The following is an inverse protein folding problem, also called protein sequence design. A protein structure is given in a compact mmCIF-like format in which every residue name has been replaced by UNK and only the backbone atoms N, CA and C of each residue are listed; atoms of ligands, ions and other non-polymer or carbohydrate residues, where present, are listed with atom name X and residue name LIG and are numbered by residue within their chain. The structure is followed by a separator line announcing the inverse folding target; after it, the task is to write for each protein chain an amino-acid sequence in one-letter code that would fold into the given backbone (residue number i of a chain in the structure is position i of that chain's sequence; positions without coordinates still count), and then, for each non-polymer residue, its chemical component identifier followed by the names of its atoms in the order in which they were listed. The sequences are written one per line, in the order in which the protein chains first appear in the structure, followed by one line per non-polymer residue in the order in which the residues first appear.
data_IF_771469220009
#
_entry.id   IF_771469220009
#
_cell.length_a   1.000
_cell.length_b   1.000
_cell.length_c   1.000
_cell.angle_alpha   90.00
_cell.angle_beta   90.00
_cell.angle_gamma   90.00
#
_symmetry.space_group_name_H-M   'P 1'
#
loop_
_entity.id
_entity.type
_entity.pdbx_description
1 polymer ?
#
# COMPACT_ATOMS: atom_id res chain seq x y z
N UNK A 1 16.79 5.16 -3.12
CA UNK A 1 17.42 3.71 -2.57
C UNK A 1 16.22 2.82 -2.76
N UNK A 2 15.78 1.68 -3.66
CA UNK A 2 14.72 1.50 -4.30
C UNK A 2 14.24 -0.10 -3.20
N UNK A 3 12.96 0.43 -2.12
CA UNK A 3 12.26 -0.57 -1.33
C UNK A 3 11.41 -1.11 -1.85
N UNK A 4 11.59 -2.33 -2.49
CA UNK A 4 10.98 -3.44 -3.01
C UNK A 4 10.21 -4.07 -1.72
N UNK A 5 8.73 -4.18 -1.70
CA UNK A 5 8.13 -5.37 -1.18
C UNK A 5 8.84 -6.35 -1.13
N UNK A 6 10.19 -7.03 0.25
CA UNK A 6 10.61 -8.31 0.01
C UNK A 6 9.73 -9.37 0.35
N UNK A 7 10.37 -10.40 0.26
CA UNK A 7 9.27 -11.63 0.60
C UNK A 7 8.69 -11.45 1.90
N UNK A 8 9.39 -11.01 3.10
CA UNK A 8 9.48 -10.85 4.65
C UNK A 8 7.81 -10.10 4.20
N UNK A 9 7.88 -9.03 3.90
CA UNK A 9 6.81 -8.36 3.50
C UNK A 9 5.64 -8.59 3.30
N UNK A 10 6.09 -9.45 1.90
CA UNK A 10 4.81 -10.50 1.36
C UNK A 10 4.16 -11.40 2.13
N UNK A 11 5.05 -12.27 2.94
CA UNK A 11 4.56 -13.01 3.64
C UNK A 11 3.61 -12.75 4.58
N UNK A 12 4.45 -11.43 5.56
CA UNK A 12 3.42 -10.96 6.47
C UNK A 12 1.89 -10.39 6.16
N UNK A 13 1.94 -9.42 4.79
CA UNK A 13 0.89 -9.70 4.00
C UNK A 13 -0.04 -10.48 3.97
N UNK A 14 0.08 -11.69 2.76
CA UNK A 14 -0.37 -12.86 3.02
C UNK A 14 -0.86 -13.39 4.51
N UNK A 15 -0.79 -13.35 5.80
CA UNK A 15 -0.32 -14.22 6.79
C UNK A 15 -1.46 -13.17 7.37
N UNK A 16 -1.43 -11.53 7.53
CA UNK A 16 -2.21 -10.81 8.35
C UNK A 16 -3.81 -10.95 7.75
N UNK A 17 -3.91 -11.20 6.46
CA UNK A 17 -5.26 -11.18 5.28
C UNK A 17 -5.65 -12.18 5.45
N UNK A 18 -5.19 -13.79 5.65
CA UNK A 18 -5.34 -15.10 5.36
C UNK A 18 -6.41 -14.78 7.39
N UNK A 19 -5.82 -14.19 8.40
CA UNK A 19 -6.97 -14.39 9.44
C UNK A 19 -8.34 -13.79 9.34
N UNK A 20 -9.11 -12.77 8.18
CA UNK A 20 -9.53 -12.16 7.98
C UNK A 20 -10.53 -12.62 6.86
N UNK A 21 -10.25 -13.11 5.62
CA UNK A 21 -11.21 -13.84 4.85
C UNK A 21 -11.20 -15.40 4.17
N UNK A 22 -11.29 -15.54 3.21
CA UNK A 22 -12.11 -17.14 2.41
C UNK A 22 -10.66 -17.90 2.26
N UNK A 23 -9.86 -17.10 2.26
CA UNK A 23 -8.49 -17.90 2.07
C UNK A 23 -8.26 -18.76 3.30
N UNK A 24 -7.71 -17.94 4.49
CA UNK A 24 -8.14 -19.20 5.91
C UNK A 24 -8.18 -20.58 5.32
N UNK A 25 -9.87 -20.59 4.70
CA UNK A 25 -10.34 -22.12 4.41
C UNK A 25 -8.81 -22.73 3.45
N UNK A 26 -9.01 -21.71 2.53
CA UNK A 26 -7.93 -22.25 1.20
C UNK A 26 -6.33 -22.92 2.09
N UNK A 27 -6.13 -22.16 2.31
CA UNK A 27 -5.05 -22.40 3.27
C UNK A 27 -5.08 -23.80 4.46
N UNK A 28 -5.67 -23.63 5.17
CA UNK A 28 -6.07 -24.93 5.98
C UNK A 28 -6.14 -26.48 4.95
N UNK A 29 -6.95 -26.32 4.25
CA UNK A 29 -7.19 -27.38 3.02
C UNK A 29 -6.16 -28.13 2.40
N UNK A 30 -5.34 -26.67 2.29
CA UNK A 30 -3.95 -27.11 1.01
C UNK A 30 -1.98 -26.40 1.50
N UNK A 31 -1.76 -26.97 2.50
CA UNK A 31 -0.32 -26.51 3.45
C UNK A 31 0.78 -25.45 2.16
N UNK A 32 0.26 -26.11 1.23
CA UNK A 32 1.53 -26.04 -0.04
C UNK A 32 0.97 -24.83 -0.56
N UNK A 33 -0.30 -24.37 -0.73
CA UNK A 33 -0.71 -23.44 -1.63
C UNK A 33 -0.11 -22.04 -0.88
N UNK A 34 0.20 -21.85 0.81
CA UNK A 34 0.58 -20.57 1.00
C UNK A 34 1.81 -20.48 0.77
N UNK A 35 2.42 -21.17 0.40
CA UNK A 35 4.44 -20.52 -0.70
C UNK A 35 3.90 -20.32 -1.64
N UNK A 36 3.09 -21.04 -2.45
CA UNK A 36 2.90 -20.79 -3.78
C UNK A 36 1.90 -19.27 -4.15
N UNK A 37 1.31 -18.83 -3.14
CA UNK A 37 0.94 -17.73 -2.86
C UNK A 37 1.77 -16.72 -2.86
N UNK A 38 3.12 -16.63 -1.83
CA UNK A 38 3.61 -15.76 -1.22
C UNK A 38 4.59 -15.99 -2.89
N UNK A 39 5.18 -16.36 -3.35
CA UNK A 39 6.42 -17.25 -4.19
C UNK A 39 5.51 -16.07 -5.65
N UNK A 40 4.39 -16.12 -5.91
CA UNK A 40 3.85 -15.85 -7.07
C UNK A 40 3.51 -14.50 -6.92
N UNK A 41 2.55 -13.60 -5.73
CA UNK A 41 2.91 -12.47 -5.95
C UNK A 41 4.17 -11.75 -5.41
N UNK A 42 4.97 -12.49 -4.98
CA UNK A 42 6.17 -11.62 -4.79
C UNK A 42 6.85 -11.62 -6.92
N UNK A 43 7.03 -12.61 -7.18
CA UNK A 43 7.39 -12.42 -8.66
C UNK A 43 6.52 -11.32 -9.02
N UNK A 44 5.34 -11.34 -9.22
CA UNK A 44 4.35 -10.42 -9.77
C UNK A 44 4.58 -8.99 -9.45
N UNK A 45 4.58 -8.80 -8.51
CA UNK A 45 4.40 -7.71 -7.58
C UNK A 45 5.78 -6.75 -7.66
N UNK A 46 6.89 -7.43 -8.30
CA UNK A 46 7.77 -6.60 -8.38
C UNK A 46 8.54 -5.49 -7.63
N UNK A 47 8.16 -6.22 -6.29
CA UNK A 47 8.50 -5.24 -5.57
C UNK A 47 7.59 -4.26 -4.78
N UNK A 48 6.27 -3.78 -5.43
CA UNK A 48 5.27 -2.69 -5.76
C UNK A 48 4.63 -3.48 -4.38
N UNK A 49 4.45 -2.75 -3.20
CA UNK A 49 3.58 -3.34 -2.32
C UNK A 49 1.95 -2.69 -2.42
N UNK A 50 1.78 -1.89 -3.08
CA UNK A 50 0.22 -1.75 -3.34
C UNK A 50 0.04 -2.83 -4.25
N UNK A 51 0.36 -3.24 -5.29
CA UNK A 51 0.22 -4.69 -6.29
C UNK A 51 0.07 -5.86 -5.27
N UNK A 52 0.87 -5.86 -4.06
CA UNK A 52 1.09 -7.40 -3.03
C UNK A 52 -0.74 -7.08 -2.58
N UNK A 53 -0.56 -5.64 -1.79
CA UNK A 53 -1.92 -5.69 -1.24
C UNK A 53 -3.30 -6.14 -2.11
N UNK A 54 -3.14 -5.56 -3.47
CA UNK A 54 -4.24 -5.83 -4.51
C UNK A 54 -4.58 -7.03 -5.18
N UNK A 55 -3.61 -8.17 -4.79
CA UNK A 55 -3.61 -9.27 -5.32
C UNK A 55 -4.02 -9.72 -4.37
N UNK A 56 -3.53 -10.06 -3.29
CA UNK A 56 -4.34 -10.21 -1.92
C UNK A 56 -6.00 -10.22 -1.61
N UNK A 57 -5.82 -9.31 -1.67
CA UNK A 57 -7.72 -8.65 -1.84
C UNK A 57 -8.20 -9.14 -2.90
N UNK A 58 -7.87 -9.85 -4.17
CA UNK A 58 -8.34 -10.42 -5.26
C UNK A 58 -8.78 -11.31 -5.04
N UNK A 59 -7.45 -12.28 -4.06
CA UNK A 59 -7.65 -13.97 -3.69
C UNK A 59 -8.58 -13.72 -2.28
N UNK A 60 -8.65 -12.86 -2.01
CA UNK A 60 -9.81 -13.20 -0.60
C UNK A 60 -10.90 -12.57 -1.60
N UNK A 61 -11.35 -12.20 -2.88
CA UNK A 61 -12.53 -12.20 -3.25
C UNK A 61 -13.02 -13.50 -4.05
N UNK A 62 -12.10 -14.51 -4.13
CA UNK A 62 -11.82 -15.79 -4.55
C UNK A 62 -13.39 -16.77 -4.29
N UNK A 63 -14.47 -17.54 -4.26
CA UNK A 63 -14.94 -18.31 -4.00
C UNK A 63 -14.38 -19.91 -4.04
N UNK A 64 -13.52 -19.81 -4.02
CA UNK A 64 -12.88 -21.64 -4.42
C UNK A 64 -11.30 -21.51 -4.95
N UNK A 65 -11.10 -22.70 -4.12
CA UNK A 65 -9.38 -23.28 -4.36
C UNK A 65 -9.16 -22.94 -5.88
N UNK A 66 -9.88 -23.52 -6.75
CA UNK A 66 -9.95 -23.16 -8.46
C UNK A 66 -9.85 -22.14 -8.91
N UNK A 67 -10.52 -21.47 -8.42
CA UNK A 67 -10.17 -19.47 -8.82
C UNK A 67 -9.40 -19.28 -8.39
N UNK A 68 -9.10 -19.40 -7.18
CA UNK A 68 -8.12 -18.65 -6.61
C UNK A 68 -6.57 -19.37 -7.44
N UNK A 69 -6.41 -20.48 -7.28
CA UNK A 69 -5.21 -21.01 -8.36
C UNK A 69 -5.32 -20.30 -9.61
N UNK A 70 -6.35 -20.42 -10.21
CA UNK A 70 -6.66 -20.11 -11.99
C UNK A 70 -6.20 -17.86 -11.51
N UNK A 71 -6.39 -17.66 -10.13
CA UNK A 71 -6.40 -15.92 -9.87
C UNK A 71 -4.52 -15.91 -9.83
N UNK A 72 -4.09 -16.98 -9.33
CA UNK A 72 -2.55 -16.99 -9.25
C UNK A 72 -1.94 -17.19 -10.73
N UNK A 73 -2.52 -17.55 -11.65
CA UNK A 73 -2.03 -17.72 -12.94
C UNK A 73 -2.59 -16.33 -13.80
N UNK A 74 -3.34 -15.65 -13.64
CA UNK A 74 -3.83 -14.22 -14.25
C UNK A 74 -3.00 -13.22 -13.30
N UNK A 75 -2.36 -13.53 -12.29
CA UNK A 75 -1.87 -12.46 -11.93
C UNK A 75 -2.02 -10.59 -12.45
N UNK A 76 -2.50 -9.33 -11.97
CA UNK A 76 -1.73 -8.22 -12.71
C UNK A 76 -0.94 -8.24 -12.38
N UNK A 77 0.04 -7.95 -13.74
CA UNK A 77 1.70 -7.41 -13.36
C UNK A 77 1.61 -6.03 -13.42
N UNK A 78 0.44 -5.05 -13.48
CA UNK A 78 0.76 -3.71 -13.43
C UNK A 78 -0.65 -3.35 -12.80
N UNK A 79 -0.36 -2.18 -12.16
CA UNK A 79 -1.65 -1.66 -11.31
C UNK A 79 -2.15 -0.26 -12.46
N UNK A 80 -3.17 -0.64 -12.72
CA UNK A 80 -4.14 0.72 -12.57
C UNK A 80 -4.47 1.48 -11.47
N UNK A 81 -2.99 2.62 -11.50
CA UNK A 81 -2.73 3.60 -10.38
C UNK A 81 -4.21 4.26 -10.12
N UNK A 82 -5.01 4.58 -10.37
CA UNK A 82 -6.26 5.30 -9.77
C UNK A 82 -7.03 4.54 -9.54
N UNK A 83 -7.79 3.79 -10.14
CA UNK A 83 -8.51 2.69 -9.48
C UNK A 83 -8.33 1.62 -8.24
N UNK A 84 -6.76 1.48 -8.04
CA UNK A 84 -5.88 1.23 -7.26
C UNK A 84 -6.25 2.11 -6.11
N UNK A 85 -5.54 3.49 -5.53
CA UNK A 85 -5.74 4.22 -5.11
C UNK A 85 -6.99 4.59 -4.52
N UNK A 86 -8.02 4.74 -5.56
CA UNK A 86 -9.76 4.71 -5.26
C UNK A 86 -9.82 3.61 -4.00
N UNK A 87 -9.47 2.51 -4.61
CA UNK A 87 -10.21 1.20 -4.14
C UNK A 87 -9.56 1.09 -2.75
N UNK A 88 -8.07 1.79 -2.32
CA UNK A 88 -7.22 2.02 -1.43
C UNK A 88 -7.73 3.41 -0.35
N UNK A 89 -8.32 3.99 -0.93
CA UNK A 89 -8.85 4.94 0.14
C UNK A 89 -10.34 4.86 0.43
N UNK A 90 -11.12 3.92 -0.49
CA UNK A 90 -12.41 3.38 0.31
C UNK A 90 -12.07 2.45 1.50
N UNK A 91 -11.51 1.73 1.40
CA UNK A 91 -10.83 1.04 2.50
C UNK A 91 -10.22 1.70 3.60
N UNK A 92 -9.65 2.62 3.35
CA UNK A 92 -9.23 3.42 4.53
C UNK A 92 -9.94 4.30 4.73
N UNK A 93 -11.25 5.14 4.15
CA UNK A 93 -12.44 5.81 4.78
C UNK A 93 -13.52 4.69 5.41
N UNK A 94 -13.26 3.45 5.31
CA UNK A 94 -14.15 2.64 6.29
C UNK A 94 -13.24 1.73 7.19
N UNK A 95 -12.40 2.36 7.68
CA UNK A 95 -11.82 2.20 8.80
C UNK A 95 -12.29 2.90 10.36
N UNK A 96 -12.10 3.03 11.38
CA UNK A 96 -12.03 3.25 12.24
C UNK A 96 -11.90 5.09 12.39
N UNK A 97 -12.92 6.10 12.35
CA UNK A 97 -12.26 7.25 12.58
C UNK A 97 -11.08 8.16 13.06
N UNK A 98 -10.35 7.44 13.82
CA UNK A 98 -8.98 7.43 14.08
C UNK A 98 -8.05 7.13 13.68
N UNK A 99 -7.60 5.96 12.88
CA UNK A 99 -7.30 5.48 11.93
C UNK A 99 -7.51 5.99 10.38
N UNK A 100 -8.59 6.58 10.15
CA UNK A 100 -8.66 7.22 8.74
C UNK A 100 -7.95 8.20 9.29
N UNK A 101 -7.70 9.48 10.38
CA UNK A 101 -6.97 10.26 10.71
C UNK A 101 -5.65 10.05 10.50
N UNK A 102 -4.85 9.22 11.22
CA UNK A 102 -3.64 8.49 11.19
C UNK A 102 -3.05 8.54 9.69
N UNK A 103 -3.63 7.61 8.85
CA UNK A 103 -3.49 7.36 7.58
C UNK A 103 -3.14 9.01 6.03
N UNK A 104 -4.18 9.40 6.66
CA UNK A 104 -4.31 10.57 6.06
C UNK A 104 -3.40 11.64 6.28
N UNK A 105 -3.32 11.76 7.47
CA UNK A 105 -1.83 12.86 8.22
C UNK A 105 -0.57 12.43 7.92
N UNK A 106 -0.63 11.14 7.63
CA UNK A 106 1.00 10.85 6.82
C UNK A 106 0.83 10.90 5.63
N UNK A 107 -0.15 10.31 4.96
CA UNK A 107 0.10 11.11 3.70
C UNK A 107 -0.21 12.07 2.81
N UNK A 108 -0.75 13.44 4.14
CA UNK A 108 -0.64 15.05 3.81
C UNK A 108 1.14 15.30 3.90
N UNK A 109 1.20 14.62 5.30
CA UNK A 109 3.12 15.31 5.62
C UNK A 109 4.24 14.40 3.98
N UNK A 110 4.08 13.29 3.68
CA UNK A 110 4.61 12.59 2.27
C UNK A 110 4.39 13.71 1.23
N UNK A 111 3.02 14.22 0.44
CA UNK A 111 2.86 14.84 -0.52
C UNK A 111 3.42 16.45 -0.05
N UNK A 112 3.37 16.69 1.16
CA UNK A 112 4.35 18.23 1.73
C UNK A 112 5.64 17.74 1.43
N UNK A 113 6.16 17.16 1.49
CA UNK A 113 7.55 16.44 1.69
C UNK A 113 9.00 16.43 0.08
N UNK A 114 7.07 16.00 -0.83
CA UNK A 114 7.25 15.94 -2.29
C UNK A 114 7.52 17.12 -2.85
N UNK A 115 6.79 18.14 -2.05
CA UNK A 115 6.67 19.57 -3.30
C UNK A 115 5.57 19.38 -4.47
N UNK A 116 5.52 20.24 -5.32
CA UNK A 116 5.47 20.16 -7.04
C UNK A 116 6.19 19.35 -7.48
N UNK A 117 6.19 18.01 -7.84
CA UNK A 117 6.93 17.74 -9.33
C UNK A 117 6.36 17.77 -10.79
N UNK A 118 7.14 17.61 -11.21
CA UNK A 118 5.97 18.12 -12.89
C UNK A 118 6.22 16.26 -13.26
N UNK A 119 5.13 16.41 -13.70
CA UNK A 119 4.73 15.07 -14.81
C UNK A 119 5.97 14.50 -15.64
N UNK A 120 7.07 15.34 -16.05
CA UNK A 120 7.96 14.90 -17.00
C UNK A 120 9.10 14.34 -16.24
N UNK A 121 9.32 15.08 -14.78
CA UNK A 121 10.11 14.67 -14.11
C UNK A 121 9.98 12.96 -13.19
N UNK A 122 8.88 12.68 -13.12
CA UNK A 122 8.21 11.70 -12.60
C UNK A 122 8.47 10.83 -13.56
N UNK A 123 8.29 10.83 -15.24
CA UNK A 123 8.49 9.91 -15.93
C UNK A 123 9.52 9.25 -16.28
N UNK A 124 10.93 10.33 -16.17
CA UNK A 124 12.45 10.10 -16.65
C UNK A 124 13.02 9.75 -15.70
N UNK A 125 12.39 9.22 -14.27
CA UNK A 125 13.86 8.62 -13.33
C UNK A 125 13.22 7.16 -13.36
N UNK A 126 11.80 6.69 -13.04
CA UNK A 126 11.40 5.63 -13.18
C UNK A 126 11.39 5.10 -11.50
N UNK A 127 12.04 5.69 -10.55
CA UNK A 127 11.94 5.34 -9.52
C UNK A 127 11.94 6.36 -8.31
N UNK A 128 11.83 7.65 -8.52
CA UNK A 128 11.75 8.71 -8.22
C UNK A 128 11.48 8.15 -6.59
N UNK A 129 12.61 8.11 -5.64
CA UNK A 129 12.49 7.95 -4.49
C UNK A 129 11.18 9.21 -3.67
N UNK A 130 10.26 8.53 -3.63
CA UNK A 130 9.06 9.71 -3.60
C UNK A 130 8.68 10.03 -1.71
N UNK A 131 8.95 11.13 -1.72
CA UNK A 131 9.25 11.79 -0.57
C UNK A 131 8.81 11.40 1.01
N UNK A 132 10.34 11.00 1.40
CA UNK A 132 10.28 10.93 2.62
C UNK A 132 9.94 11.56 4.08
N UNK A 133 8.64 11.37 4.69
CA UNK A 133 8.75 11.47 6.18
C UNK A 133 9.66 11.06 7.06
N UNK A 134 9.92 11.56 7.77
CA UNK A 134 10.85 11.05 9.60
C UNK A 134 9.80 11.00 10.37
N UNK A 135 9.35 9.95 11.03
CA UNK A 135 8.98 9.97 12.18
C UNK A 135 9.64 9.03 13.10
N UNK A 136 9.47 9.77 14.66
CA UNK A 136 10.36 9.21 15.62
C UNK A 136 9.77 8.38 16.21
N UNK A 137 10.49 7.25 16.39
CA UNK A 137 10.30 5.90 16.87
C UNK A 137 9.97 6.19 18.37
N UNK A 138 8.66 5.96 18.33
CA UNK A 138 8.19 6.19 20.18
C UNK A 138 6.77 7.15 19.54
N UNK A 139 6.41 7.38 19.01
CA UNK A 139 4.87 8.56 18.29
C UNK A 139 3.89 7.43 17.36
N UNK A 140 4.45 6.90 16.42
CA UNK A 140 3.79 6.10 15.85
C UNK A 140 4.34 4.83 15.79
N UNK A 141 3.02 3.51 15.98
CA UNK A 141 3.35 2.60 15.58
C UNK A 141 3.36 2.16 13.70
N UNK A 142 4.73 2.10 13.25
CA UNK A 142 4.68 2.04 11.60
C UNK A 142 4.63 0.67 11.25
N UNK A 143 4.05 -0.32 11.87
CA UNK A 143 3.64 -1.65 11.53
C UNK A 143 2.28 -1.23 11.30
N UNK A 144 1.46 -0.60 12.35
CA UNK A 144 -0.38 0.19 12.92
C UNK A 144 -0.79 1.09 11.13
N UNK A 145 0.56 1.66 11.05
CA UNK A 145 0.26 2.73 9.52
C UNK A 145 0.56 2.53 8.61
N UNK A 146 1.40 0.89 8.28
CA UNK A 146 1.74 0.38 6.82
C UNK A 146 -0.29 -0.61 7.01
N UNK A 147 -0.43 -1.29 7.90
CA UNK A 147 -1.52 -2.01 7.87
C UNK A 147 -2.41 -1.16 7.57
N UNK A 148 -2.86 -0.18 7.97
CA UNK A 148 -3.86 1.09 7.57
C UNK A 148 -4.22 1.54 6.65
N UNK A 149 -3.09 2.06 5.98
CA UNK A 149 -3.11 2.47 5.05
C UNK A 149 -3.12 1.95 3.86
N UNK A 150 -3.60 0.79 3.76
CA UNK A 150 -4.30 -0.20 2.10
C UNK A 150 -3.09 -0.33 1.25
N UNK A 151 -1.72 0.20 1.88
CA UNK A 151 -0.91 -0.20 0.44
C UNK A 151 -0.55 1.43 0.10
N UNK A 152 -1.00 2.13 0.31
CA UNK A 152 -0.78 3.68 -0.06
C UNK A 152 0.86 3.86 0.53
N UNK A 153 1.37 3.24 1.53
CA UNK A 153 2.17 3.88 2.49
C UNK A 153 3.11 3.01 2.52
N UNK A 154 4.38 2.98 2.06
CA UNK A 154 5.64 2.21 2.55
C UNK A 154 6.45 2.69 3.53
N UNK A 155 7.39 2.07 3.87
CA UNK A 155 8.55 2.30 5.04
C UNK A 155 9.71 1.59 4.54
N UNK A 156 10.69 2.77 4.50
CA UNK A 156 11.94 2.36 4.47
C UNK A 156 12.71 2.03 5.81
N UNK A 157 13.08 0.70 5.98
CA UNK A 157 13.94 0.68 7.81
C UNK A 157 15.31 1.04 7.47
N UNK A 158 16.06 1.28 6.53
CA UNK A 158 17.43 1.72 6.63
C UNK A 158 17.69 2.86 6.77
N UNK A 159 16.37 3.69 6.42
CA UNK A 159 16.67 5.51 6.08
C UNK A 159 15.71 5.90 7.41
N UNK A 160 15.04 4.90 8.11
CA UNK A 160 13.65 5.41 8.71
C UNK A 160 12.85 6.22 8.24
N UNK A 161 12.50 6.11 7.40
CA UNK A 161 11.54 7.08 6.51
C UNK A 161 10.27 6.44 5.95
N UNK A 162 8.91 7.26 5.79
CA UNK A 162 7.97 6.52 5.06
C UNK A 162 7.93 7.80 3.73
N UNK A 163 7.09 6.93 2.60
CA UNK A 163 6.81 7.70 1.25
C UNK A 163 5.74 6.50 0.98
N UNK A 164 5.39 7.14 -0.59
CA UNK A 164 4.04 6.69 -1.07
C UNK A 164 4.71 5.33 -1.93
N UNK A 165 4.11 4.22 -1.34
CA UNK A 165 4.00 3.10 -2.26
C UNK A 165 4.01 3.47 -4.03
N UNK A 166 4.06 4.01 -4.49
CA UNK A 166 3.99 4.20 -6.08
C UNK A 166 4.16 5.40 -6.48
N UNK A 167 4.62 5.69 -7.17
CA UNK A 167 4.76 7.26 -8.27
C UNK A 167 3.36 7.83 -8.59
N UNK A 168 2.60 6.96 -9.22
CA UNK A 168 1.16 7.25 -10.08
C UNK A 168 0.47 7.35 -8.70
N UNK A 169 0.39 7.45 -7.66
CA UNK A 169 -0.02 7.88 -6.30
C UNK A 169 0.25 9.73 -6.51
N UNK A 170 0.76 10.30 -6.99
CA UNK A 170 1.64 12.14 -7.00
C UNK A 170 0.17 12.41 -8.17
N UNK A 171 0.02 13.85 -7.59
CA UNK A 171 -1.09 14.20 -7.06
C UNK A 171 -2.50 15.02 -7.93
N UNK A 172 -2.61 14.25 -9.14
CA UNK A 172 -3.95 14.89 -9.76
C UNK A 172 -5.03 14.73 -8.78
N UNK A 173 -4.51 14.40 -7.50
CA UNK A 173 -5.48 13.58 -6.60
C UNK A 173 -5.49 14.57 -5.32
N UNK A 174 -4.66 15.61 -5.05
CA UNK A 174 -4.64 16.26 -4.25
C UNK A 174 -5.80 16.42 -3.44
N UNK A 175 -6.93 17.11 -4.11
CA UNK A 175 -7.82 17.83 -3.72
C UNK A 175 -8.79 16.98 -2.54
N UNK A 176 -9.01 15.50 -2.31
CA UNK A 176 -9.68 14.71 -1.50
C UNK A 176 -8.97 14.63 -0.54
N UNK A 177 -7.80 14.45 -0.42
CA UNK A 177 -6.60 14.83 1.03
C UNK A 177 -7.00 15.84 1.82
N UNK A 178 -7.12 17.09 0.68
CA UNK A 178 -7.50 18.72 0.72
C UNK A 178 -8.72 19.17 2.09
N UNK A 179 -9.42 17.89 2.14
CA UNK A 179 -10.84 18.73 2.54
C UNK A 179 -10.38 18.08 4.15
N UNK A 180 -9.49 17.77 4.48
CA UNK A 180 -9.08 17.67 6.09
C UNK A 180 -9.21 18.62 6.89
N UNK A 181 -9.50 18.84 7.71
CA UNK A 181 -9.31 20.23 8.71
C UNK A 181 -8.06 20.31 9.19
N UNK A 182 -7.42 19.31 9.37
CA UNK A 182 -5.74 19.06 9.58
C UNK A 182 -5.20 19.35 8.34
N UNK A 183 -5.64 19.46 7.37
CA UNK A 183 -4.74 19.73 6.00
C UNK A 183 -4.72 21.51 6.08
N UNK A 184 -5.94 21.40 6.71
CA UNK A 184 -6.26 22.97 6.73
C UNK A 184 -5.25 24.09 7.60
N UNK A 185 -5.31 23.18 8.70
CA UNK A 185 -4.35 23.93 10.09
C UNK A 185 -2.97 23.87 9.60
N UNK A 186 -2.74 22.38 9.22
CA UNK A 186 -1.60 22.05 8.86
C UNK A 186 -0.82 23.46 7.90
N UNK A 187 -2.12 24.43 6.88
CA UNK A 187 -1.29 25.32 5.92
C UNK A 187 -1.00 26.13 6.48
N UNK A 188 -1.33 26.97 7.72
CA UNK A 188 -1.54 27.65 8.41
C UNK A 188 -0.42 28.24 9.59
N UNK A 189 0.40 27.13 9.57
CA UNK A 189 1.66 27.28 10.52
C UNK A 189 2.83 27.49 8.88
N UNK A 190 3.28 28.39 8.79
CA UNK A 190 4.43 28.89 8.32
C UNK A 190 5.51 29.40 9.19
#
# INVERSE_FOLDING_TARGET
MEIFAHETDVRKCVEDASSDCTLKTFLEMDPNLKENIIMRINESAAGMFLLVQQQIHGLCSQTSRKKARNFLDTLPASIDASASYDDSMKRINSQHPELVKLVKSALSCILRAIGPLSAEKLREEQAIEVGLCRFEEGFLNVDILLNVSAGLIRFDKESSTVGLAHYSLYPERLSEVESNELFLEALTRK
#
